data_IF_062265640278
#
_entry.id   IF_062265640278
#
_cell.length_a   1.000
_cell.length_b   1.000
_cell.length_c   1.000
_cell.angle_alpha   90.00
_cell.angle_beta   90.00
_cell.angle_gamma   90.00
#
_symmetry.space_group_name_H-M   'P 1'
#
loop_
_entity.id
_entity.type
_entity.pdbx_description
1 polymer ?
#
# COMPACT_ATOMS: atom_id res chain seq x y z
N UNK A 1 0.44 -3.37 -8.80
CA UNK A 1 -0.83 -3.18 -8.54
C UNK A 1 -0.76 -1.48 -7.80
N UNK A 2 0.26 -1.11 -6.62
CA UNK A 2 0.50 -0.26 -6.60
C UNK A 2 1.12 0.68 -7.12
N UNK A 3 1.71 0.76 -7.90
CA UNK A 3 2.44 1.09 -9.17
C UNK A 3 1.50 1.63 -10.12
N UNK A 4 0.56 0.97 -10.65
CA UNK A 4 -0.51 1.41 -11.34
C UNK A 4 -1.42 2.30 -10.94
N UNK A 5 -1.43 2.46 -9.49
CA UNK A 5 -2.29 3.11 -8.81
C UNK A 5 -1.80 4.85 -8.77
N UNK A 6 -0.53 4.57 -8.67
CA UNK A 6 0.01 5.79 -8.50
C UNK A 6 0.29 6.53 -9.60
N UNK A 7 0.64 5.69 -11.10
CA UNK A 7 0.78 5.73 -12.26
C UNK A 7 -0.79 6.86 -12.89
N UNK A 8 -1.92 6.57 -12.03
CA UNK A 8 -3.23 7.30 -12.03
C UNK A 8 -3.02 8.85 -11.82
N UNK A 9 -2.29 8.95 -10.88
CA UNK A 9 -1.70 10.06 -10.76
C UNK A 9 -0.56 11.01 -11.05
N UNK A 10 0.28 10.35 -11.51
CA UNK A 10 2.04 10.84 -12.22
C UNK A 10 2.11 9.69 -12.98
N UNK A 11 1.25 10.00 -14.43
CA UNK A 11 1.74 8.98 -15.68
C UNK A 11 2.98 8.63 -16.03
N UNK A 12 4.06 9.35 -15.64
CA UNK A 12 5.40 8.77 -15.96
C UNK A 12 5.87 8.63 -15.33
N UNK A 13 5.43 7.84 -14.12
CA UNK A 13 6.37 7.10 -12.68
C UNK A 13 6.16 5.46 -13.37
N UNK A 14 8.24 5.56 -13.14
CA UNK A 14 8.87 4.28 -13.63
C UNK A 14 9.03 3.97 -12.03
N UNK A 15 9.04 2.74 -12.48
CA UNK A 15 10.36 1.69 -11.30
C UNK A 15 11.09 0.28 -12.11
N UNK A 16 11.74 0.37 -10.70
CA UNK A 16 12.61 -0.62 -11.40
C UNK A 16 12.61 -2.16 -9.78
N UNK A 17 13.09 -3.01 -10.12
CA UNK A 17 12.91 -4.12 -9.09
C UNK A 17 14.44 -4.47 -9.09
N UNK A 18 14.99 -4.00 -7.74
CA UNK A 18 16.33 -4.84 -8.05
C UNK A 18 16.73 -6.31 -7.17
N UNK A 19 17.52 -7.17 -7.77
CA UNK A 19 17.59 -8.21 -7.88
C UNK A 19 18.64 -8.75 -6.61
N UNK A 20 18.10 -8.82 -5.47
CA UNK A 20 18.93 -9.88 -4.65
C UNK A 20 19.06 -9.02 -2.99
N UNK A 21 17.63 -7.88 -2.97
CA UNK A 21 17.12 -7.33 -1.97
C UNK A 21 17.01 -8.73 -0.31
N UNK A 22 17.58 -8.75 0.50
CA UNK A 22 17.32 -10.23 1.80
C UNK A 22 16.42 -9.74 2.15
N UNK A 23 15.64 -8.44 2.08
CA UNK A 23 14.00 -8.29 2.68
C UNK A 23 12.82 -9.13 1.96
N UNK A 24 13.48 -9.22 0.82
CA UNK A 24 12.22 -10.23 -0.07
C UNK A 24 11.92 -11.44 0.34
N UNK A 25 13.14 -12.72 1.31
CA UNK A 25 12.89 -13.33 1.72
C UNK A 25 11.92 -13.28 3.20
N UNK A 26 12.75 -12.14 3.87
CA UNK A 26 11.58 -11.50 4.86
C UNK A 26 9.75 -11.67 4.46
N UNK A 27 9.76 -10.69 3.42
CA UNK A 27 8.40 -10.22 3.01
C UNK A 27 7.65 -11.60 2.51
N UNK A 28 8.68 -12.40 2.00
CA UNK A 28 7.84 -13.78 1.65
C UNK A 28 7.44 -15.17 2.69
N UNK A 29 8.13 -14.66 3.89
CA UNK A 29 7.90 -15.50 5.09
C UNK A 29 6.35 -14.93 5.73
N UNK A 30 6.11 -13.77 5.56
CA UNK A 30 4.60 -13.33 5.79
C UNK A 30 3.34 -13.61 5.10
N UNK A 31 2.43 -13.60 6.06
CA UNK A 31 0.80 -14.09 5.17
C UNK A 31 0.62 -12.80 4.16
N UNK A 32 0.06 -13.31 2.80
CA UNK A 32 -0.26 -11.78 1.69
C UNK A 32 -1.66 -11.33 2.38
N UNK A 33 -2.26 -11.72 3.56
CA UNK A 33 -3.43 -10.51 4.00
C UNK A 33 -3.52 -11.86 4.96
N UNK A 34 -4.48 -11.07 6.05
CA UNK A 34 -5.03 -11.26 7.43
C UNK A 34 -6.65 -10.97 7.02
N UNK A 35 -7.32 -12.63 8.21
CA UNK A 35 -8.81 -12.29 8.02
C UNK A 35 -8.83 -11.35 9.29
N UNK A 36 -9.46 -10.06 9.27
CA UNK A 36 -9.57 -9.49 10.41
C UNK A 36 -10.98 -9.16 10.72
N UNK A 37 -12.31 -10.28 10.33
CA UNK A 37 -13.41 -11.02 11.34
C UNK A 37 -13.63 -10.82 12.38
N UNK A 38 -12.77 -10.95 13.52
CA UNK A 38 -12.76 -10.96 15.15
C UNK A 38 -12.84 -9.58 15.22
N UNK A 39 -12.22 -8.65 14.68
CA UNK A 39 -11.95 -7.31 14.95
C UNK A 39 -12.85 -6.36 14.59
N UNK A 40 -13.96 -7.18 13.50
CA UNK A 40 -14.70 -6.26 12.70
C UNK A 40 -15.95 -6.77 13.80
N UNK A 41 -16.36 -8.05 14.20
CA UNK A 41 -17.23 -8.58 15.27
C UNK A 41 -17.32 -8.06 16.38
N UNK A 42 -15.86 -7.62 17.22
CA UNK A 42 -15.97 -8.15 18.59
C UNK A 42 -15.87 -5.86 18.80
N UNK A 43 -15.52 -5.49 18.02
CA UNK A 43 -15.32 -4.09 18.46
C UNK A 43 -15.34 -3.28 16.91
N UNK A 44 -16.09 -3.93 15.93
CA UNK A 44 -16.62 -2.96 14.89
C UNK A 44 -15.37 -2.11 13.68
N UNK A 45 -14.21 -2.58 13.99
CA UNK A 45 -12.92 -2.49 13.17
C UNK A 45 -13.51 -2.57 11.83
N UNK A 46 -13.39 -1.50 11.05
CA UNK A 46 -13.55 -1.20 9.45
C UNK A 46 -12.32 -0.05 8.77
N UNK A 47 -11.44 -0.82 7.89
CA UNK A 47 -10.63 -0.29 7.21
C UNK A 47 -11.51 0.96 6.54
N UNK A 48 -11.07 2.62 6.57
CA UNK A 48 -11.64 3.58 5.85
C UNK A 48 -10.62 3.65 4.60
N UNK A 49 -9.86 3.00 4.28
CA UNK A 49 -8.68 3.70 3.70
C UNK A 49 -8.46 2.38 2.68
N UNK A 50 -9.16 2.54 1.25
CA UNK A 50 -8.54 1.49 0.30
C UNK A 50 -7.49 1.90 -0.11
N UNK A 51 -6.54 1.25 -1.25
CA UNK A 51 -5.52 1.24 -1.61
C UNK A 51 -5.72 2.79 -2.48
N UNK A 52 -6.85 3.26 -3.24
CA UNK A 52 -6.83 4.18 -4.29
C UNK A 52 -6.95 5.73 -3.38
N UNK A 53 -7.56 5.45 -2.30
CA UNK A 53 -8.02 6.44 -0.86
C UNK A 53 -6.34 6.68 -0.62
N UNK A 54 -5.71 5.52 -0.01
CA UNK A 54 -4.28 5.53 0.42
C UNK A 54 -3.26 6.48 -0.52
N UNK A 55 -3.10 6.30 -1.57
CA UNK A 55 -2.09 6.91 -2.65
C UNK A 55 -2.81 7.85 -2.93
N UNK A 56 -3.98 8.13 -3.06
CA UNK A 56 -4.35 9.95 -3.17
C UNK A 56 -3.83 10.93 -2.07
N UNK A 57 -4.42 10.30 -0.65
CA UNK A 57 -4.23 11.49 0.68
C UNK A 57 -2.21 11.05 0.51
N UNK A 58 -1.53 10.42 0.36
CA UNK A 58 -0.39 10.17 0.25
C UNK A 58 0.48 11.55 -0.15
N UNK A 59 0.05 10.45 -1.90
CA UNK A 59 0.84 11.93 -2.73
C UNK A 59 0.46 13.63 -2.73
N UNK A 60 -0.96 13.83 -2.14
CA UNK A 60 -1.40 15.29 -1.80
C UNK A 60 -0.48 15.82 -0.58
N UNK A 61 -0.27 14.72 1.01
CA UNK A 61 0.26 15.66 1.85
C UNK A 61 1.89 15.42 1.27
N UNK A 62 2.33 14.38 0.81
CA UNK A 62 3.93 14.59 0.87
C UNK A 62 4.20 15.15 -0.06
N UNK A 63 3.32 16.11 -1.17
CA UNK A 63 3.92 17.18 -1.79
C UNK A 63 4.18 18.61 -0.93
N UNK A 64 2.93 18.75 -0.27
CA UNK A 64 3.25 19.86 0.56
C UNK A 64 4.70 19.83 1.80
N UNK A 65 5.33 18.67 1.96
CA UNK A 65 6.23 18.89 2.86
C UNK A 65 7.97 19.18 2.24
N UNK A 66 7.47 19.90 0.85
CA UNK A 66 8.55 20.41 0.53
C UNK A 66 8.60 22.21 -0.09
#
# INVERSE_FOLDING_TARGET
ILAAEIRKHIPDFALTYTQNDPRQLIADSWPRSIDDNYASNDWGWQPKFDLGKMTEDMLKNLQKSH
#
